data_IF_663565817385
#
_entry.id   IF_663565817385
#
_cell.length_a   1.000
_cell.length_b   1.000
_cell.length_c   1.000
_cell.angle_alpha   90.00
_cell.angle_beta   90.00
_cell.angle_gamma   90.00
#
_symmetry.space_group_name_H-M   'P 1'
#
loop_
_entity.id
_entity.type
_entity.pdbx_description
1 polymer ?
#
# COMPACT_ATOMS: atom_id res chain seq x y z
N UNK A 1 11.42 -6.83 24.14
CA UNK A 1 10.17 -7.04 23.35
C UNK A 1 10.51 -8.49 22.98
N UNK A 2 10.03 -9.27 22.80
CA UNK A 2 9.85 -11.15 22.71
C UNK A 2 10.34 -11.03 21.16
N UNK A 3 10.62 -11.59 20.10
CA UNK A 3 10.90 -12.06 18.78
C UNK A 3 9.34 -12.26 18.79
N UNK A 4 8.99 -12.98 18.93
CA UNK A 4 7.41 -13.30 18.89
C UNK A 4 6.60 -11.98 18.41
N UNK A 5 6.88 -11.10 19.55
CA UNK A 5 5.36 -9.93 19.27
C UNK A 5 6.16 -8.96 18.36
N UNK A 6 7.39 -9.16 17.93
CA UNK A 6 8.03 -8.24 16.86
C UNK A 6 7.75 -9.42 15.28
N UNK A 7 7.67 -10.38 15.29
CA UNK A 7 7.32 -11.29 14.38
C UNK A 7 6.07 -10.81 14.30
N UNK A 8 5.29 -10.83 15.27
CA UNK A 8 3.00 -10.78 14.71
C UNK A 8 2.68 -9.47 14.37
N UNK A 9 3.73 -8.66 15.16
CA UNK A 9 3.60 -6.80 14.66
C UNK A 9 4.03 -6.86 12.91
N UNK A 10 5.20 -7.61 12.82
CA UNK A 10 5.51 -6.93 11.33
C UNK A 10 4.50 -7.91 10.11
N UNK A 11 4.08 -8.98 10.70
CA UNK A 11 3.58 -10.27 10.31
C UNK A 11 1.81 -9.35 9.37
N UNK A 12 1.35 -9.03 11.00
CA UNK A 12 0.14 -8.15 10.58
C UNK A 12 -0.29 -6.40 10.09
N UNK A 13 1.19 -6.49 10.17
CA UNK A 13 1.64 -4.93 9.70
C UNK A 13 1.58 -4.56 8.01
N UNK A 14 2.51 -6.16 7.56
CA UNK A 14 2.45 -6.26 6.25
C UNK A 14 1.37 -6.65 5.71
N UNK A 15 0.44 -7.63 6.35
CA UNK A 15 -1.05 -7.90 5.48
C UNK A 15 -1.80 -6.41 5.47
N UNK A 16 -1.88 -5.90 6.62
CA UNK A 16 -2.53 -4.55 6.28
C UNK A 16 -2.45 -3.84 5.68
N UNK A 17 -0.88 -3.56 5.14
CA UNK A 17 -0.59 -2.66 3.89
C UNK A 17 -0.59 -3.54 2.89
N UNK A 18 -0.84 -4.63 2.72
CA UNK A 18 -1.15 -5.66 1.52
C UNK A 18 -2.63 -5.30 1.24
N UNK A 19 -3.35 -5.07 1.98
CA UNK A 19 -5.06 -5.05 1.77
C UNK A 19 -5.26 -3.75 1.89
N UNK A 20 -4.35 -2.52 1.97
CA UNK A 20 -4.33 -1.37 1.77
C UNK A 20 -4.12 -0.84 0.21
N UNK A 21 -2.89 -1.37 -0.49
CA UNK A 21 -2.81 -1.64 -2.16
C UNK A 21 -3.37 -2.12 -2.36
N UNK A 22 -3.88 -3.07 -2.25
CA UNK A 22 -4.86 -3.93 -2.77
C UNK A 22 -6.54 -3.05 -2.83
N UNK A 23 -7.00 -2.62 -2.18
CA UNK A 23 -8.11 -1.48 -2.03
C UNK A 23 -8.06 -0.60 -2.83
N UNK A 24 -6.55 -0.13 -2.51
CA UNK A 24 -6.61 1.02 -3.59
C UNK A 24 -6.08 0.90 -4.82
N UNK A 25 -6.07 -0.57 -5.55
CA UNK A 25 -5.94 -0.35 -6.39
C UNK A 25 -7.05 -0.84 -6.70
N UNK A 26 -8.07 -1.57 -6.61
CA UNK A 26 -9.28 -2.10 -6.70
C UNK A 26 -10.37 -0.83 -7.03
N UNK A 27 -10.35 0.19 -6.13
CA UNK A 27 -11.49 1.05 -6.29
C UNK A 27 -10.61 2.07 -7.21
N UNK A 28 -9.46 1.97 -7.51
CA UNK A 28 -8.89 2.72 -8.61
C UNK A 28 -9.00 2.29 -10.05
N UNK A 29 -8.96 1.07 -10.44
CA UNK A 29 -9.77 0.16 -11.27
C UNK A 29 -11.15 0.60 -11.30
N UNK A 30 -11.92 0.39 -10.65
CA UNK A 30 -13.36 -0.06 -10.58
C UNK A 30 -14.29 1.21 -10.27
N UNK A 31 -13.59 2.35 -9.79
CA UNK A 31 -13.93 4.10 -9.75
C UNK A 31 -13.38 4.92 -10.24
N UNK A 32 -12.49 4.08 -11.27
CA UNK A 32 -11.59 5.38 -11.55
C UNK A 32 -12.23 6.77 -11.95
N UNK A 33 -12.83 6.81 -12.83
CA UNK A 33 -13.81 8.21 -12.88
C UNK A 33 -14.22 9.11 -12.20
N UNK A 34 -14.91 8.28 -10.82
CA UNK A 34 -15.70 9.22 -9.87
C UNK A 34 -14.74 9.43 -9.00
N UNK A 35 -13.49 8.63 -8.64
CA UNK A 35 -12.20 8.98 -7.70
C UNK A 35 -11.83 10.32 -8.59
N UNK A 36 -11.56 10.53 -10.08
CA UNK A 36 -10.75 11.38 -10.41
C UNK A 36 -12.14 12.78 -10.56
N UNK A 37 -13.04 12.66 -10.33
CA UNK A 37 -14.17 13.55 -10.48
C UNK A 37 -14.48 14.22 -8.93
N UNK A 38 -14.34 13.79 -7.76
CA UNK A 38 -13.89 13.85 -6.53
C UNK A 38 -12.60 14.83 -6.60
N UNK A 39 -11.64 14.47 -6.72
CA UNK A 39 -10.25 14.85 -6.29
C UNK A 39 -10.25 15.94 -7.20
N UNK A 40 -10.96 16.05 -8.38
CA UNK A 40 -10.65 17.53 -9.62
C UNK A 40 -11.44 18.69 -8.81
N UNK A 41 -12.04 18.36 -7.55
CA UNK A 41 -13.60 19.46 -7.04
C UNK A 41 -12.37 20.23 -6.45
N UNK A 42 -10.97 19.43 -5.39
CA UNK A 42 -9.72 20.16 -4.62
C UNK A 42 -8.72 20.64 -5.33
N UNK A 43 -8.64 20.26 -6.73
CA UNK A 43 -7.21 20.24 -7.02
C UNK A 43 -7.43 20.47 -8.33
N UNK A 44 -6.47 21.62 -9.13
CA UNK A 44 -6.53 21.12 -10.75
C UNK A 44 -5.55 19.84 -11.09
N UNK A 45 -6.20 19.42 -11.60
CA UNK A 45 -5.41 17.60 -11.83
C UNK A 45 -5.54 17.34 -13.30
N UNK A 46 -4.94 17.05 -14.28
CA UNK A 46 -5.36 16.68 -15.54
C UNK A 46 -5.18 14.98 -15.18
N UNK A 47 -6.12 14.12 -16.10
CA UNK A 47 -6.34 12.88 -15.61
C UNK A 47 -5.10 12.00 -15.63
N UNK A 48 -3.64 12.38 -16.54
CA UNK A 48 -2.49 11.96 -16.49
C UNK A 48 -1.62 12.04 -15.27
N UNK A 49 -1.83 12.84 -14.62
CA UNK A 49 -1.68 13.10 -13.45
C UNK A 49 -1.96 12.94 -12.29
N UNK A 50 -3.14 12.69 -12.33
CA UNK A 50 -3.76 11.71 -11.54
C UNK A 50 -3.52 10.65 -11.37
N UNK A 51 -3.22 9.92 -12.45
CA UNK A 51 -2.78 8.35 -12.75
C UNK A 51 -1.68 8.25 -12.43
N UNK A 52 -0.79 9.23 -12.47
CA UNK A 52 0.82 9.03 -12.26
C UNK A 52 0.53 9.14 -10.42
N UNK A 53 -0.24 9.68 -10.05
CA UNK A 53 -0.01 10.40 -8.75
C UNK A 53 -0.44 8.59 -7.80
N UNK A 54 -1.62 8.43 -8.54
CA UNK A 54 -2.36 7.14 -7.70
C UNK A 54 -0.84 6.09 -8.00
N UNK A 55 -0.86 5.74 -8.66
CA UNK A 55 0.25 4.53 -9.44
C UNK A 55 1.07 4.75 -8.92
N UNK A 56 2.33 5.94 -8.75
CA UNK A 56 3.20 6.12 -7.91
C UNK A 56 3.08 5.81 -6.30
N UNK A 57 2.02 6.13 -5.80
CA UNK A 57 1.45 5.88 -4.14
C UNK A 57 1.21 4.47 -4.01
N UNK A 58 0.61 3.81 -5.19
CA UNK A 58 0.50 2.23 -5.09
C UNK A 58 2.05 1.56 -5.47
N UNK A 59 2.59 1.91 -6.04
CA UNK A 59 3.85 1.40 -6.09
C UNK A 59 4.90 1.97 -5.19
N UNK A 60 4.99 2.61 -4.53
CA UNK A 60 5.78 3.27 -3.33
C UNK A 60 5.06 2.63 -1.82
N UNK A 61 4.09 2.70 -1.76
CA UNK A 61 3.34 1.71 -0.59
C UNK A 61 3.71 0.26 -0.77
N UNK A 62 3.62 -0.43 -1.74
CA UNK A 62 4.13 -2.03 -2.42
C UNK A 62 5.26 -2.12 -1.95
N UNK A 63 6.45 -1.11 -1.98
CA UNK A 63 7.69 -1.59 -2.11
C UNK A 63 8.05 -1.35 -0.71
N UNK A 64 7.42 -0.49 0.02
CA UNK A 64 7.64 0.12 1.21
C UNK A 64 6.88 -1.06 2.36
N UNK A 65 6.04 -1.81 1.81
CA UNK A 65 5.12 -3.28 2.65
C UNK A 65 6.54 -3.91 2.63
N UNK A 66 7.13 -4.15 1.37
CA UNK A 66 7.95 -5.31 1.37
C UNK A 66 8.95 -5.02 2.14
N UNK A 67 10.33 -3.82 1.91
CA UNK A 67 11.19 -3.66 2.59
C UNK A 67 11.51 -3.74 4.05
N UNK A 68 10.08 -3.05 4.63
CA UNK A 68 9.71 -2.75 5.56
C UNK A 68 9.06 -4.14 6.58
N UNK A 69 8.43 -4.98 6.51
CA UNK A 69 7.26 -5.43 7.10
C UNK A 69 7.52 -6.99 6.57
N UNK A 70 7.38 -6.63 5.30
CA UNK A 70 7.32 -8.98 4.80
C UNK A 70 8.75 -9.04 4.97
N UNK A 71 9.69 -8.68 4.35
CA UNK A 71 10.88 -9.38 4.28
C UNK A 71 11.43 -9.34 5.64
N UNK A 72 11.74 -8.33 6.65
CA UNK A 72 11.61 -9.09 8.01
C UNK A 72 11.17 -9.88 9.06
N UNK A 73 9.17 -9.70 8.38
CA UNK A 73 8.60 -10.79 8.87
C UNK A 73 9.30 -12.37 9.09
N UNK A 74 9.43 -12.88 7.03
CA UNK A 74 10.08 -14.18 6.72
C UNK A 74 11.69 -14.34 6.94
N UNK A 75 12.48 -13.28 7.84
CA UNK A 75 13.51 -13.76 8.18
C UNK A 75 14.06 -13.68 10.00
N UNK A 76 12.50 -12.79 10.55
CA UNK A 76 12.23 -13.68 11.70
C UNK A 76 11.89 -15.47 11.64
N UNK A 77 11.00 -15.64 10.79
CA UNK A 77 10.29 -16.65 10.23
C UNK A 77 11.39 -17.72 9.50
N UNK A 78 12.30 -17.13 9.19
CA UNK A 78 13.88 -18.46 9.03
C UNK A 78 14.25 -18.74 9.95
N UNK A 79 14.93 -17.57 10.74
CA UNK A 79 16.14 -17.05 11.71
C UNK A 79 15.38 -17.42 13.24
N UNK A 80 14.55 -17.45 13.58
CA UNK A 80 13.82 -17.71 15.15
C UNK A 80 12.99 -19.20 14.93
#
# INVERSE_FOLDING_TARGET
MTIELLRNVLGWAGLFNLLLVTVWFSLFLGMHDRMYAWHRRWFRLSVETFDAIHYAGMAWAKIATWIFFILPYLALRIAS
#
